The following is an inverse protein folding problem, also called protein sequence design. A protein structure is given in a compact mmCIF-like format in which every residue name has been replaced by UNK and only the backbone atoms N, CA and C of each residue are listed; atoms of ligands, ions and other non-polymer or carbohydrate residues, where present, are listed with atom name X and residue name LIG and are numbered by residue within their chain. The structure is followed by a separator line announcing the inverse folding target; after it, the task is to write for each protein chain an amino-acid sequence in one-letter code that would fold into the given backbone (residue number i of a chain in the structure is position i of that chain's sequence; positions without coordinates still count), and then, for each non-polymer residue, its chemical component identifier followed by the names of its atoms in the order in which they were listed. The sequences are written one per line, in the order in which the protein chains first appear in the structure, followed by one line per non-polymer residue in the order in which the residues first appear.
data_IF_232965197349
#
_entry.id   IF_232965197349
#
_cell.length_a   1.000
_cell.length_b   1.000
_cell.length_c   1.000
_cell.angle_alpha   90.00
_cell.angle_beta   90.00
_cell.angle_gamma   90.00
#
_symmetry.space_group_name_H-M   'P 1'
#
loop_
_entity.id
_entity.type
_entity.pdbx_description
1 polymer ?
#
# COMPACT_ATOMS: atom_id res chain seq x y z
N UNK A 1 -25.91 -65.47 10.84
CA UNK A 1 -25.96 -64.70 11.84
C UNK A 1 -25.62 -63.24 11.50
N UNK A 2 -26.30 -62.06 11.47
CA UNK A 2 -25.57 -60.93 11.14
C UNK A 2 -25.08 -60.39 12.15
N UNK A 3 -23.92 -60.38 13.00
CA UNK A 3 -23.60 -59.38 13.90
C UNK A 3 -23.77 -58.22 13.69
N UNK A 4 -24.79 -57.47 14.40
CA UNK A 4 -25.20 -56.14 14.81
C UNK A 4 -23.86 -55.50 15.04
N UNK A 5 -23.64 -54.21 14.84
CA UNK A 5 -22.62 -53.18 15.75
C UNK A 5 -22.36 -53.24 16.86
N UNK A 6 -21.71 -53.40 17.42
CA UNK A 6 -21.16 -53.11 19.28
C UNK A 6 -21.33 -51.45 19.43
N UNK A 7 -21.91 -51.73 20.78
CA UNK A 7 -22.04 -50.64 21.38
C UNK A 7 -21.16 -49.10 21.17
N UNK A 8 -20.02 -49.74 21.43
CA UNK A 8 -18.89 -48.78 21.14
C UNK A 8 -18.60 -48.08 19.90
N UNK A 9 -18.95 -49.24 18.59
CA UNK A 9 -19.21 -48.88 17.23
C UNK A 9 -20.10 -47.54 16.59
N UNK A 10 -20.66 -48.31 17.57
CA UNK A 10 -22.01 -47.18 17.16
C UNK A 10 -22.01 -45.62 18.44
N UNK A 11 -21.51 -45.72 18.75
CA UNK A 11 -20.99 -44.02 19.55
C UNK A 11 -19.88 -43.82 19.32
N UNK A 12 -18.82 -44.28 18.42
CA UNK A 12 -17.69 -43.45 17.29
C UNK A 12 -18.48 -43.41 16.33
N UNK A 13 -19.36 -43.97 15.41
CA UNK A 13 -20.69 -43.58 14.10
C UNK A 13 -20.97 -42.38 14.90
N UNK A 14 -21.99 -42.64 15.82
CA UNK A 14 -22.71 -41.01 16.08
C UNK A 14 -21.27 -39.93 16.16
N UNK A 15 -20.26 -39.82 16.97
CA UNK A 15 -19.24 -38.74 17.46
C UNK A 15 -19.09 -38.25 16.01
N UNK A 16 -18.37 -39.19 15.18
CA UNK A 16 -18.26 -38.95 13.79
C UNK A 16 -18.48 -37.91 13.03
N UNK A 17 -19.99 -38.37 12.70
CA UNK A 17 -21.39 -37.77 11.78
C UNK A 17 -21.61 -36.73 13.06
N UNK A 18 -21.82 -36.36 14.30
CA UNK A 18 -21.75 -34.54 14.93
C UNK A 18 -20.42 -34.18 14.08
N UNK A 19 -18.76 -34.54 14.62
CA UNK A 19 -18.34 -33.80 13.97
C UNK A 19 -18.37 -33.42 12.63
N UNK A 20 -18.16 -34.52 11.57
CA UNK A 20 -18.52 -34.27 10.19
C UNK A 20 -19.48 -32.87 10.18
N UNK A 21 -20.99 -32.67 10.46
CA UNK A 21 -21.72 -31.79 10.50
C UNK A 21 -21.35 -30.71 11.45
N UNK A 22 -20.49 -30.51 12.63
CA UNK A 22 -20.01 -29.22 13.09
C UNK A 22 -18.92 -28.46 12.16
N UNK A 23 -18.12 -29.25 11.37
CA UNK A 23 -16.77 -29.02 10.27
C UNK A 23 -17.63 -28.20 9.16
N UNK A 24 -18.47 -28.65 8.90
CA UNK A 24 -19.69 -28.10 7.35
C UNK A 24 -19.78 -27.04 7.97
N UNK A 25 -20.68 -27.11 8.90
CA UNK A 25 -21.20 -25.56 9.83
C UNK A 25 -19.92 -24.46 10.20
N UNK A 26 -18.73 -24.87 10.41
CA UNK A 26 -17.84 -23.98 10.61
C UNK A 26 -17.17 -23.42 9.28
N UNK A 27 -17.03 -24.54 8.17
CA UNK A 27 -16.37 -24.11 7.06
C UNK A 27 -17.49 -23.01 6.77
N UNK A 28 -18.72 -23.21 5.79
CA UNK A 28 -19.80 -21.98 6.00
C UNK A 28 -19.67 -20.86 6.63
N UNK A 29 -19.51 -20.96 7.77
CA UNK A 29 -19.13 -19.67 8.63
C UNK A 29 -17.85 -19.36 8.25
N UNK A 30 -16.80 -19.48 7.78
CA UNK A 30 -15.70 -19.12 7.25
C UNK A 30 -15.85 -18.25 6.16
N UNK A 31 -16.65 -19.18 5.53
CA UNK A 31 -16.82 -18.47 3.60
C UNK A 31 -17.65 -17.39 3.89
N UNK A 32 -18.76 -17.36 4.99
CA UNK A 32 -19.60 -16.01 5.06
C UNK A 32 -18.53 -14.87 5.54
N UNK A 33 -17.56 -15.44 6.70
CA UNK A 33 -16.68 -13.94 7.13
C UNK A 33 -15.62 -13.71 6.13
N UNK A 34 -15.26 -14.80 5.47
CA UNK A 34 -14.56 -14.14 4.65
C UNK A 34 -15.18 -12.99 3.41
N UNK A 35 -15.91 -13.58 2.87
CA UNK A 35 -16.74 -12.69 1.91
C UNK A 35 -17.49 -11.28 1.90
N UNK A 36 -17.55 -11.09 3.65
CA UNK A 36 -17.67 -10.28 4.43
C UNK A 36 -16.21 -8.99 4.39
N UNK A 37 -15.62 -10.23 4.77
CA UNK A 37 -14.00 -9.19 4.80
C UNK A 37 -14.32 -8.56 3.76
N UNK A 38 -13.87 -9.50 2.39
CA UNK A 38 -13.36 -9.20 1.21
C UNK A 38 -14.80 -7.33 0.89
N UNK A 39 -16.02 -7.68 1.04
CA UNK A 39 -16.66 -6.54 1.05
C UNK A 39 -16.62 -5.37 1.78
N UNK A 40 -15.58 -5.64 2.98
CA UNK A 40 -15.39 -4.20 3.85
C UNK A 40 -14.18 -3.59 3.37
N UNK A 41 -13.35 -4.37 2.84
CA UNK A 41 -12.13 -3.78 2.35
C UNK A 41 -12.13 -2.98 1.31
N UNK A 42 -13.07 -4.27 0.29
CA UNK A 42 -13.47 -2.82 -0.84
C UNK A 42 -14.36 -1.52 -0.51
N UNK A 43 -14.94 -1.44 0.34
CA UNK A 43 -16.01 -0.51 0.92
C UNK A 43 -14.77 0.31 1.64
N UNK A 44 -13.74 0.12 1.90
CA UNK A 44 -12.83 1.01 2.77
C UNK A 44 -12.03 1.41 1.68
N UNK A 45 -11.43 0.89 0.66
CA UNK A 45 -10.89 1.20 -0.29
C UNK A 45 -11.65 2.47 -1.32
N UNK A 46 -12.79 1.78 -1.44
CA UNK A 46 -13.32 3.73 -2.27
C UNK A 46 -13.74 4.15 -1.29
N UNK A 47 -13.95 4.14 0.01
CA UNK A 47 -13.66 5.82 0.83
C UNK A 47 -12.39 6.23 0.94
N UNK A 48 -11.58 5.54 0.74
CA UNK A 48 -10.23 6.62 1.11
C UNK A 48 -9.73 6.91 -0.33
N UNK A 49 -9.79 6.27 -1.47
CA UNK A 49 -10.49 6.61 -2.76
C UNK A 49 -10.72 8.25 -2.99
N UNK A 50 -12.35 8.04 -2.36
CA UNK A 50 -13.21 9.20 -2.26
C UNK A 50 -12.19 10.31 -1.33
N UNK A 51 -11.43 10.39 -0.51
CA UNK A 51 -11.08 10.95 0.34
C UNK A 51 -9.95 11.44 -0.47
N UNK A 52 -9.06 11.06 -0.70
CA UNK A 52 -8.49 11.45 -1.34
C UNK A 52 -8.39 12.26 -2.96
N UNK A 53 -9.53 11.83 -3.46
CA UNK A 53 -10.04 12.35 -4.42
C UNK A 53 -10.39 14.16 -4.09
N UNK A 54 -11.14 14.33 -3.17
CA UNK A 54 -11.59 15.45 -2.01
C UNK A 54 -10.32 16.30 -1.74
N UNK A 55 -9.78 15.55 -0.98
CA UNK A 55 -8.34 16.43 -0.77
C UNK A 55 -7.67 17.07 -1.60
N UNK A 56 -7.45 16.12 -3.20
CA UNK A 56 -6.65 17.02 -4.02
C UNK A 56 -7.63 18.20 -4.94
N UNK A 57 -9.25 17.79 -4.79
CA UNK A 57 -9.59 19.51 -5.02
C UNK A 57 -9.73 20.71 -3.78
N UNK A 58 -9.63 19.92 -2.71
CA UNK A 58 -9.21 20.97 -1.98
C UNK A 58 -8.04 21.78 -1.85
N UNK A 59 -7.16 21.10 -2.12
CA UNK A 59 -5.48 21.91 -2.56
C UNK A 59 -5.85 22.52 -4.06
N UNK A 60 -6.36 21.69 -4.92
CA UNK A 60 -6.35 22.62 -6.26
C UNK A 60 -7.05 23.85 -6.04
N UNK A 61 -8.48 24.18 -5.37
CA UNK A 61 -9.24 24.98 -5.03
C UNK A 61 -8.34 26.06 -4.39
N UNK A 62 -7.48 25.81 -3.46
CA UNK A 62 -6.65 26.95 -2.58
C UNK A 62 -6.01 27.26 -3.29
N UNK A 63 -5.27 27.00 -4.31
CA UNK A 63 -4.70 27.03 -5.14
C UNK A 63 -4.45 28.53 -6.09
N UNK A 64 -5.83 28.05 -6.62
CA UNK A 64 -6.16 28.82 -7.32
C UNK A 64 -6.91 30.31 -6.86
N UNK A 65 -7.74 29.74 -5.61
CA UNK A 65 -7.77 31.10 -4.50
C UNK A 65 -6.53 32.04 -4.43
N UNK A 66 -5.57 31.37 -4.05
CA UNK A 66 -4.39 32.05 -3.77
C UNK A 66 -3.74 33.16 -4.74
N UNK A 67 -3.74 32.41 -6.30
CA UNK A 67 -3.10 32.95 -7.57
C UNK A 67 -3.96 34.24 -7.51
N UNK A 68 -6.01 34.03 -7.67
CA UNK A 68 -6.50 35.27 -7.39
C UNK A 68 -5.87 36.19 -6.95
N UNK A 69 -6.18 35.98 -5.29
CA UNK A 69 -5.68 36.88 -4.14
C UNK A 69 -4.54 37.63 -4.55
N UNK A 70 -3.29 36.85 -5.01
CA UNK A 70 -2.24 37.65 -5.39
C UNK A 70 -2.22 38.86 -6.87
N UNK A 71 -3.12 38.13 -7.22
CA UNK A 71 -3.38 39.10 -8.42
C UNK A 71 -3.49 40.23 -8.62
N UNK A 72 -4.84 40.11 -7.46
CA UNK A 72 -5.74 41.27 -6.66
C UNK A 72 -4.77 42.25 -5.97
N UNK A 73 -4.03 41.60 -4.82
CA UNK A 73 -3.19 42.31 -4.19
C UNK A 73 -1.76 43.22 -5.47
N UNK A 74 -1.54 42.79 -6.40
CA UNK A 74 -0.80 43.35 -7.50
C UNK A 74 -1.67 44.96 -8.04
N UNK A 75 -2.98 44.67 -8.11
CA UNK A 75 -3.83 45.29 -8.69
C UNK A 75 -3.75 46.62 -7.91
N UNK A 76 -3.72 46.51 -6.97
CA UNK A 76 -4.52 47.47 -5.96
C UNK A 76 -3.04 48.27 -5.47
N UNK A 77 -2.02 47.80 -5.10
CA UNK A 77 -0.75 48.13 -5.03
C UNK A 77 -0.27 48.87 -6.44
N UNK A 78 -0.94 48.58 -7.59
CA UNK A 78 -0.46 49.72 -8.34
C UNK A 78 -1.98 50.95 -8.79
N UNK A 79 -2.92 50.82 -7.77
CA UNK A 79 -3.52 51.82 -8.09
C UNK A 79 -2.97 52.50 -6.81
N UNK A 80 -2.68 52.35 -5.50
CA UNK A 80 -1.90 52.80 -4.42
C UNK A 80 -0.94 53.76 -4.97
N UNK A 81 -0.56 52.93 -5.58
CA UNK A 81 0.92 53.99 -6.41
C UNK A 81 0.74 55.05 -7.40
N UNK A 82 -0.40 54.98 -7.82
CA UNK A 82 -1.09 55.87 -8.79
C UNK A 82 -1.25 57.08 -8.33
N UNK A 83 -2.46 56.87 -7.02
CA UNK A 83 -2.44 57.92 -5.67
C UNK A 83 -1.27 58.53 -4.96
N UNK A 84 -0.71 58.02 -5.13
CA UNK A 84 0.59 58.26 -4.11
C UNK A 84 1.27 59.41 -5.11
N UNK A 85 1.49 58.95 -6.09
CA UNK A 85 1.99 60.16 -7.17
C UNK A 85 1.28 61.26 -7.54
N UNK A 86 -0.59 61.33 -7.37
CA UNK A 86 -1.21 62.37 -7.79
C UNK A 86 -0.73 63.31 -6.49
N UNK A 87 -0.90 62.72 -5.49
CA UNK A 87 -0.79 63.40 -4.05
C UNK A 87 0.65 63.98 -3.97
N UNK A 88 1.39 64.15 -4.46
CA UNK A 88 3.19 64.06 -4.64
C UNK A 88 2.95 65.19 -5.87
N UNK A 89 2.05 65.30 -6.44
CA UNK A 89 2.34 66.49 -7.78
C UNK A 89 1.51 67.51 -7.10
N UNK A 90 1.05 67.51 -6.22
CA UNK A 90 0.43 68.83 -5.57
C UNK A 90 -1.31 68.73 -5.90
N UNK A 91 -1.89 67.66 -6.37
CA UNK A 91 -2.91 67.22 -6.91
C UNK A 91 -3.45 67.27 -5.76
N UNK A 92 -4.27 68.11 -4.58
CA UNK A 92 -4.97 67.47 -3.61
C UNK A 92 -6.27 67.99 -3.30
N UNK A 93 -7.16 66.62 -3.27
CA UNK A 93 -8.51 66.77 -3.19
C UNK A 93 -8.84 65.95 -1.61
N UNK A 94 -9.72 66.13 -0.43
CA UNK A 94 -9.86 65.18 0.20
C UNK A 94 -10.51 64.18 -0.05
N UNK A 95 -11.09 64.01 -1.39
CA UNK A 95 -11.38 62.88 -1.85
C UNK A 95 -10.09 61.77 -2.11
N UNK A 96 -9.04 62.15 -2.66
CA UNK A 96 -8.08 60.90 -3.09
C UNK A 96 -7.48 60.46 -1.19
N UNK A 97 -7.65 61.14 -0.77
CA UNK A 97 -6.64 60.49 0.45
C UNK A 97 -7.55 59.57 1.23
N UNK A 98 -8.97 59.72 1.25
CA UNK A 98 -10.24 58.67 1.16
C UNK A 98 -10.37 57.71 0.73
N UNK A 99 -9.83 57.56 -0.71
CA UNK A 99 -9.55 57.16 -1.55
C UNK A 99 -8.23 55.62 -1.11
N UNK A 100 -7.00 56.46 -0.98
CA UNK A 100 -5.93 55.80 -0.44
C UNK A 100 -6.60 54.89 0.80
N UNK A 101 -6.94 55.86 1.76
CA UNK A 101 -7.19 55.31 2.59
C UNK A 101 -8.12 53.91 3.21
N UNK A 102 -9.35 54.02 2.06
CA UNK A 102 -10.17 52.91 1.68
C UNK A 102 -9.71 51.39 0.94
N UNK A 103 -8.82 51.82 0.08
CA UNK A 103 -7.82 51.27 -0.65
C UNK A 103 -6.51 50.10 -0.11
N UNK A 104 -6.06 50.86 1.28
CA UNK A 104 -4.82 50.90 2.06
C UNK A 104 -5.99 49.64 3.10
N UNK A 105 -7.28 49.69 3.39
CA UNK A 105 -7.92 49.21 4.35
C UNK A 105 -8.59 47.45 2.82
N UNK A 106 -8.88 47.45 2.25
CA UNK A 106 -8.96 46.69 1.23
C UNK A 106 -8.15 45.75 1.34
N UNK A 107 -6.80 46.24 0.86
CA UNK A 107 -5.35 45.72 0.82
C UNK A 107 -4.79 44.66 2.46
N UNK A 108 -5.34 45.26 3.54
CA UNK A 108 -4.95 44.71 4.55
C UNK A 108 -5.99 43.61 4.80
N UNK A 109 -7.31 43.66 4.20
CA UNK A 109 -8.15 42.62 4.43
C UNK A 109 -7.98 41.53 3.51
N UNK A 110 -7.35 41.89 2.41
CA UNK A 110 -6.69 40.93 1.11
C UNK A 110 -5.42 40.36 1.81
N UNK A 111 -4.67 40.87 3.16
CA UNK A 111 -3.69 39.91 3.25
C UNK A 111 -4.03 39.12 4.28
N UNK A 112 -4.85 39.59 4.84
CA UNK A 112 -5.46 38.49 6.47
C UNK A 112 -5.91 37.44 5.55
N UNK A 113 -7.08 37.31 4.53
CA UNK A 113 -7.46 35.98 3.00
C UNK A 113 -6.61 35.51 3.49
N UNK A 114 -5.52 36.10 2.25
CA UNK A 114 -4.23 35.09 1.98
C UNK A 114 -3.65 34.02 2.50
N UNK A 115 -3.47 35.27 3.75
CA UNK A 115 -2.30 34.52 5.11
C UNK A 115 -3.16 33.27 5.45
N UNK A 116 -4.49 33.31 5.96
CA UNK A 116 -5.41 32.86 6.47
C UNK A 116 -5.05 31.16 5.27
N UNK A 117 -5.83 31.38 4.11
CA UNK A 117 -5.83 30.20 2.98
C UNK A 117 -4.42 29.63 2.87
N UNK A 118 -3.55 30.61 3.03
CA UNK A 118 -2.13 29.42 2.40
C UNK A 118 -1.28 28.86 3.64
N UNK A 119 -2.00 29.55 5.08
CA UNK A 119 -1.87 28.48 6.35
C UNK A 119 -2.87 27.45 6.04
N UNK A 120 -4.07 27.52 5.54
CA UNK A 120 -5.00 26.33 5.49
C UNK A 120 -4.37 25.16 4.21
N UNK A 121 -3.97 25.98 3.04
CA UNK A 121 -3.49 25.09 2.01
C UNK A 121 -2.09 24.27 2.02
N UNK A 122 -1.41 25.00 3.15
CA UNK A 122 0.49 24.21 3.49
C UNK A 122 -0.15 23.12 4.61
N UNK A 123 -1.30 23.27 5.20
CA UNK A 123 -1.47 22.38 6.67
C UNK A 123 -2.76 21.40 5.39
N UNK A 124 -3.14 21.41 4.95
CA UNK A 124 -3.96 20.11 4.54
C UNK A 124 -3.30 19.27 3.22
N UNK A 125 -2.64 20.09 2.64
CA UNK A 125 -1.32 19.66 2.33
C UNK A 125 -0.27 18.70 2.17
N UNK A 126 0.12 18.96 3.60
CA UNK A 126 1.23 18.23 5.14
C UNK A 126 0.15 17.31 5.37
N UNK A 127 -1.27 17.39 5.90
CA UNK A 127 -1.59 16.01 5.93
C UNK A 127 -2.37 15.47 4.88
N UNK A 128 -2.18 15.47 3.47
CA UNK A 128 -2.74 14.13 2.68
C UNK A 128 -0.87 13.63 2.23
N UNK A 129 0.37 14.75 2.69
CA UNK A 129 1.38 13.80 2.42
C UNK A 129 1.53 12.65 3.71
N UNK A 130 1.53 12.75 4.86
CA UNK A 130 1.36 12.23 5.93
C UNK A 130 0.86 10.99 5.85
N UNK A 131 -0.86 11.17 5.31
CA UNK A 131 -1.58 10.33 4.98
C UNK A 131 -0.87 9.06 4.44
N UNK A 132 -0.73 9.87 3.21
CA UNK A 132 0.13 8.74 2.12
C UNK A 132 1.16 7.79 2.74
N UNK A 133 2.08 8.61 3.27
CA UNK A 133 3.10 8.23 4.11
C UNK A 133 3.20 6.53 4.93
N UNK A 134 1.92 6.85 5.93
CA UNK A 134 1.32 6.07 7.03
C UNK A 134 0.90 4.69 6.21
N UNK A 135 0.25 5.63 4.95
CA UNK A 135 -0.63 3.92 4.12
C UNK A 135 0.50 3.27 3.68
N UNK A 136 1.45 3.95 3.15
CA UNK A 136 2.99 3.06 2.70
C UNK A 136 3.35 2.33 3.59
N UNK A 137 3.74 3.40 4.72
CA UNK A 137 4.32 2.58 6.23
C UNK A 137 3.90 1.07 6.30
N UNK A 138 2.14 1.60 6.41
CA UNK A 138 1.30 0.32 6.86
C UNK A 138 1.43 -0.74 6.12
N UNK A 139 1.18 -0.85 4.54
CA UNK A 139 1.49 -1.91 4.02
C UNK A 139 2.72 -2.48 3.42
N UNK A 140 4.07 -1.18 3.92
CA UNK A 140 5.32 -2.18 3.85
C UNK A 140 5.46 -3.12 5.52
N UNK A 141 5.10 -2.68 6.38
CA UNK A 141 4.78 -3.42 6.86
C UNK A 141 4.47 -4.64 7.08
N UNK A 142 3.09 -4.58 6.65
CA UNK A 142 2.24 -6.04 5.82
C UNK A 142 3.08 -7.16 5.48
N UNK A 143 4.07 -6.10 4.18
CA UNK A 143 5.04 -6.94 3.23
C UNK A 143 5.77 -7.59 3.54
N UNK A 144 6.41 -6.99 4.64
CA UNK A 144 7.43 -7.54 5.20
C UNK A 144 7.03 -8.58 6.10
N UNK A 145 6.45 -8.75 6.61
CA UNK A 145 5.97 -10.04 7.58
C UNK A 145 5.16 -11.45 6.59
N UNK A 146 4.68 -10.80 5.45
CA UNK A 146 4.21 -12.08 4.73
C UNK A 146 5.28 -11.95 3.58
N UNK A 147 6.35 -11.46 3.70
CA UNK A 147 7.68 -12.02 2.65
C UNK A 147 8.32 -12.84 4.11
N UNK A 148 9.14 -12.40 5.15
CA UNK A 148 9.35 -13.84 6.17
C UNK A 148 8.26 -15.06 6.54
N UNK A 149 7.16 -14.75 6.02
CA UNK A 149 6.17 -16.00 6.07
C UNK A 149 6.49 -16.70 5.31
N UNK A 150 6.65 -15.96 4.11
CA UNK A 150 6.93 -16.58 2.60
C UNK A 150 8.01 -17.75 2.47
N UNK A 151 8.95 -16.63 2.96
CA UNK A 151 10.80 -17.36 3.21
C UNK A 151 10.63 -18.16 4.19
N UNK A 152 9.35 -18.46 5.27
CA UNK A 152 9.93 -19.48 5.88
C UNK A 152 9.27 -21.12 5.52
N UNK A 153 7.55 -20.78 4.89
CA UNK A 153 7.09 -21.69 4.02
C UNK A 153 7.70 -22.62 3.09
N UNK A 154 8.33 -21.55 2.24
CA UNK A 154 9.44 -21.79 0.87
C UNK A 154 10.69 -22.84 1.46
N UNK A 155 11.08 -22.70 2.54
CA UNK A 155 12.29 -23.59 3.29
C UNK A 155 11.79 -24.91 3.80
N UNK A 156 10.55 -25.28 4.45
CA UNK A 156 9.75 -25.96 4.62
C UNK A 156 9.48 -26.75 3.70
N UNK A 157 9.06 -26.00 2.64
CA UNK A 157 8.69 -27.11 1.43
C UNK A 157 9.58 -27.90 0.69
N UNK A 158 11.14 -27.11 0.66
CA UNK A 158 12.25 -27.51 -0.12
C UNK A 158 12.87 -28.98 0.89
N UNK A 159 12.89 -28.45 2.18
CA UNK A 159 12.87 -29.28 3.16
C UNK A 159 11.92 -31.08 3.33
N UNK A 160 10.93 -30.77 3.47
CA UNK A 160 10.06 -31.33 3.39
C UNK A 160 9.84 -32.48 1.79
N UNK A 161 10.64 -31.89 0.56
CA UNK A 161 11.17 -32.25 -0.64
C UNK A 161 11.99 -33.29 -0.60
N UNK A 162 13.17 -32.69 -0.11
CA UNK A 162 14.41 -33.18 0.46
C UNK A 162 14.24 -34.70 1.21
N UNK A 163 13.53 -34.33 2.23
CA UNK A 163 13.01 -35.83 3.03
C UNK A 163 12.28 -36.39 2.61
N UNK A 164 11.13 -36.20 1.73
CA UNK A 164 10.47 -37.37 1.29
C UNK A 164 11.19 -38.11 -0.03
N UNK A 165 12.18 -37.07 -0.66
CA UNK A 165 13.02 -38.07 -1.35
C UNK A 165 13.84 -38.77 -1.01
N UNK A 166 15.19 -38.57 -0.01
CA UNK A 166 15.79 -39.33 0.45
C UNK A 166 15.01 -40.23 1.30
N UNK A 167 13.97 -40.27 1.93
CA UNK A 167 13.33 -41.86 2.40
C UNK A 167 12.79 -42.55 1.42
N UNK A 168 12.84 -42.44 0.18
CA UNK A 168 12.38 -43.12 -1.09
C UNK A 168 13.20 -43.78 -1.53
N UNK A 169 14.61 -43.39 -1.59
CA UNK A 169 15.84 -43.97 -1.90
C UNK A 169 16.23 -45.00 -1.14
N UNK A 170 15.74 -44.99 -0.01
CA UNK A 170 16.25 -46.38 0.92
C UNK A 170 15.02 -47.48 0.69
N UNK A 171 13.93 -47.51 -0.76
CA UNK A 171 13.46 -48.45 -0.90
C UNK A 171 13.69 -48.86 -2.40
N UNK A 172 13.94 -50.10 -2.61
CA UNK A 172 14.41 -50.51 -3.73
C UNK A 172 13.33 -51.06 -5.13
N UNK A 173 13.59 -50.44 -6.27
CA UNK A 173 12.36 -50.70 -6.97
C UNK A 173 11.56 -49.80 -8.00
N UNK A 174 11.28 -50.02 -9.37
CA UNK A 174 10.58 -48.64 -10.22
C UNK A 174 9.30 -48.04 -9.72
N UNK A 175 9.04 -48.69 -8.57
CA UNK A 175 8.08 -47.73 -7.86
C UNK A 175 8.46 -46.25 -7.21
N UNK A 176 9.85 -46.67 -7.03
CA UNK A 176 10.56 -45.35 -6.48
C UNK A 176 10.25 -44.00 -7.74
N UNK A 177 10.65 -43.93 -8.56
CA UNK A 177 10.67 -42.97 -9.89
C UNK A 177 8.72 -42.53 -10.05
N UNK A 178 8.14 -43.33 -9.33
CA UNK A 178 6.46 -42.78 -10.03
C UNK A 178 5.97 -41.95 -8.69
N UNK A 179 6.53 -42.72 -7.48
CA UNK A 179 6.26 -41.95 -6.21
C UNK A 179 7.42 -40.49 -5.90
N UNK A 180 8.72 -40.33 -6.71
CA UNK A 180 9.17 -39.71 -6.36
C UNK A 180 8.77 -38.15 -7.36
N UNK A 181 8.64 -38.50 -8.57
CA UNK A 181 7.68 -37.20 -9.17
C UNK A 181 6.46 -36.96 -8.52
N UNK A 182 5.68 -37.32 -8.43
CA UNK A 182 4.30 -37.09 -7.42
C UNK A 182 4.73 -36.36 -6.25
N UNK A 183 5.96 -36.41 -5.55
CA UNK A 183 6.32 -35.44 -4.84
C UNK A 183 6.92 -34.11 -5.17
N UNK A 184 8.01 -34.37 -5.82
CA UNK A 184 7.39 -33.03 -7.05
C UNK A 184 6.98 -32.05 -7.16
N UNK A 185 5.81 -33.15 -7.75
CA UNK A 185 5.00 -32.17 -8.38
C UNK A 185 4.20 -32.08 -7.29
N UNK A 186 3.90 -32.43 -6.13
CA UNK A 186 3.11 -31.83 -5.20
C UNK A 186 3.72 -30.54 -4.57
N UNK A 187 5.14 -30.56 -4.43
CA UNK A 187 5.63 -29.59 -3.11
C UNK A 187 6.26 -28.54 -4.11
N UNK A 188 6.28 -28.91 -5.87
CA UNK A 188 6.08 -27.56 -6.92
C UNK A 188 5.19 -26.33 -6.88
N UNK A 189 3.69 -27.17 -6.93
CA UNK A 189 2.84 -26.55 -6.91
C UNK A 189 2.94 -25.44 -5.91
N UNK A 190 2.60 -26.79 -4.06
CA UNK A 190 3.27 -25.59 -3.16
C UNK A 190 3.85 -24.63 -3.20
N UNK A 191 5.25 -24.68 -3.67
CA UNK A 191 6.05 -23.69 -3.52
C UNK A 191 5.86 -22.66 -4.13
N UNK A 192 5.16 -22.46 -5.88
CA UNK A 192 4.62 -21.71 -6.60
C UNK A 192 3.19 -21.07 -6.37
N UNK A 193 2.49 -21.92 -5.40
CA UNK A 193 1.42 -20.85 -4.84
C UNK A 193 1.54 -19.84 -3.36
N UNK A 194 2.72 -20.24 -2.81
CA UNK A 194 3.75 -19.09 -2.16
C UNK A 194 4.10 -18.16 -2.90
N UNK A 195 4.78 -18.46 -3.92
CA UNK A 195 5.36 -17.21 -4.45
C UNK A 195 4.13 -16.74 -5.27
N UNK A 196 3.15 -17.14 -6.02
CA UNK A 196 2.16 -16.47 -6.09
C UNK A 196 1.56 -15.13 -4.97
N UNK A 197 1.15 -15.91 -3.70
CA UNK A 197 0.50 -14.81 -2.54
C UNK A 197 1.67 -13.75 -2.26
N UNK A 198 2.86 -14.17 -2.51
CA UNK A 198 3.97 -12.74 -2.16
C UNK A 198 4.25 -12.27 -3.41
N UNK A 199 4.07 -12.39 -4.48
CA UNK A 199 3.67 -11.59 -5.91
C UNK A 199 2.32 -10.35 -5.60
N UNK A 200 1.70 -10.93 -4.82
CA UNK A 200 -0.24 -10.34 -4.54
C UNK A 200 0.70 -9.68 -3.85
N UNK A 201 1.40 -9.92 -3.00
CA UNK A 201 1.38 -8.63 -1.33
C UNK A 201 2.50 -7.89 -2.69
N UNK A 202 3.38 -8.29 -2.91
CA UNK A 202 4.30 -7.62 -3.63
C UNK A 202 3.69 -6.41 -4.85
N UNK A 203 2.34 -6.34 -5.33
CA UNK A 203 2.00 -5.41 -6.39
C UNK A 203 0.95 -4.50 -5.68
N UNK A 204 0.55 -5.30 -4.23
CA UNK A 204 0.05 -3.73 -3.70
C UNK A 204 0.88 -3.26 -2.97
N UNK A 205 1.82 -3.47 -2.64
CA UNK A 205 3.02 -2.04 -2.39
C UNK A 205 3.71 -1.62 -3.23
N UNK A 206 3.27 -2.10 -4.12
CA UNK A 206 3.95 -1.35 -5.64
C UNK A 206 2.65 -0.39 -5.89
N UNK A 207 1.73 -0.29 -5.67
CA UNK A 207 0.56 0.04 -5.72
C UNK A 207 0.54 1.34 -5.43
N UNK A 208 1.06 1.53 -3.41
CA UNK A 208 0.79 2.19 -2.92
C UNK A 208 2.66 2.95 -2.89
N UNK A 209 3.26 2.54 -3.57
CA UNK A 209 4.85 3.15 -3.76
C UNK A 209 4.61 4.75 -4.92
N UNK A 210 3.53 3.50 -6.03
CA UNK A 210 3.66 4.58 -6.95
C UNK A 210 2.52 6.09 -6.25
N UNK A 211 1.75 5.55 -5.92
CA UNK A 211 0.66 6.78 -5.10
C UNK A 211 1.09 7.45 -4.40
N UNK A 212 1.96 7.19 -3.35
CA UNK A 212 2.77 8.34 -2.57
C UNK A 212 3.81 8.95 -3.59
N UNK A 213 4.57 8.20 -4.46
CA UNK A 213 5.44 9.61 -5.72
C UNK A 213 4.31 10.12 -6.13
N UNK A 214 3.59 9.77 -6.53
CA UNK A 214 2.81 10.90 -7.28
C UNK A 214 2.71 12.21 -7.02
N UNK A 215 2.03 11.96 -5.27
CA UNK A 215 1.61 12.66 -4.29
C UNK A 215 2.91 13.52 -3.87
N UNK A 216 4.39 13.24 -3.73
CA UNK A 216 5.31 13.62 -3.57
C UNK A 216 5.87 14.95 -4.69
N UNK A 217 5.54 14.02 -6.14
CA UNK A 217 5.87 14.68 -7.58
C UNK A 217 5.28 15.92 -7.25
N UNK A 218 3.45 15.81 -7.02
CA UNK A 218 2.52 17.28 -7.14
C UNK A 218 3.41 18.12 -6.54
N UNK A 219 3.87 18.05 -5.03
CA UNK A 219 4.78 18.92 -4.47
C UNK A 219 6.12 19.48 -4.89
N UNK A 220 6.08 20.46 -6.08
CA UNK A 220 7.19 20.68 -6.06
C UNK A 220 8.69 21.09 -5.27
N UNK A 221 7.89 21.57 -3.79
CA UNK A 221 9.09 21.57 -2.86
C UNK A 221 9.72 20.07 -2.02
N UNK A 222 9.27 18.88 -2.46
CA UNK A 222 9.71 17.69 -1.90
C UNK A 222 10.29 17.23 -3.36
N UNK A 223 10.56 17.50 -4.66
CA UNK A 223 11.13 16.88 -5.15
C UNK A 223 12.30 16.56 -4.94
N UNK A 224 13.00 17.15 -3.82
CA UNK A 224 14.06 17.01 -3.48
C UNK A 224 14.03 15.06 -2.65
N UNK A 225 13.34 14.46 -1.95
CA UNK A 225 12.95 13.40 -1.63
C UNK A 225 13.27 12.07 -2.53
N UNK A 226 14.06 11.45 -2.46
CA UNK A 226 14.79 10.38 -3.60
C UNK A 226 13.46 9.31 -3.40
N UNK A 227 12.25 9.16 -3.97
CA UNK A 227 12.16 8.27 -3.82
C UNK A 227 12.44 6.77 -4.55
N UNK A 228 13.42 6.69 -5.36
CA UNK A 228 13.82 5.43 -5.95
C UNK A 228 14.73 4.41 -5.32
N UNK A 229 14.89 5.48 -4.18
CA UNK A 229 15.90 4.53 -3.12
C UNK A 229 14.86 3.64 -2.38
N UNK A 230 13.56 3.40 -3.10
CA UNK A 230 12.18 2.68 -1.81
C UNK A 230 11.62 1.89 -3.65
N UNK A 231 12.15 2.39 -4.37
CA UNK A 231 12.15 1.15 -5.54
C UNK A 231 12.03 0.06 -5.35
N UNK A 232 10.32 -0.99 -5.54
CA UNK A 232 10.54 -2.16 -4.65
C UNK A 232 11.04 -3.15 -5.81
N UNK A 233 11.78 -3.93 -5.29
CA UNK A 233 12.55 -5.13 -6.38
C UNK A 233 11.38 -6.18 -6.67
N UNK A 234 11.99 -7.17 -8.00
CA UNK A 234 11.40 -8.13 -8.80
C UNK A 234 10.67 -9.02 -8.21
N UNK A 235 9.48 -9.27 -9.37
CA UNK A 235 8.61 -10.03 -8.63
C UNK A 235 9.34 -11.90 -8.61
N UNK A 236 9.06 -12.53 -8.29
CA UNK A 236 9.43 -13.74 -7.93
C UNK A 236 9.12 -14.78 -9.54
N UNK A 237 10.17 -15.28 -9.94
CA UNK A 237 9.71 -15.48 -11.69
C UNK A 237 8.85 -16.58 -11.66
N UNK A 238 9.50 -17.49 -10.83
CA UNK A 238 9.05 -18.69 -10.63
C UNK A 238 7.50 -19.38 -9.99
N UNK A 239 6.85 -18.38 -10.11
CA UNK A 239 5.22 -18.05 -9.19
C UNK A 239 4.79 -18.64 -10.36
N UNK A 240 5.05 -18.76 -11.49
CA UNK A 240 3.49 -18.78 -13.09
C UNK A 240 2.93 -20.17 -12.99
N UNK A 241 2.13 -20.46 -12.39
CA UNK A 241 1.13 -21.89 -12.83
C UNK A 241 0.85 -22.24 -13.92
N UNK A 242 1.35 -22.57 -14.96
CA UNK A 242 1.54 -23.00 -16.38
C UNK A 242 2.65 -23.24 -17.30
N UNK A 243 3.57 -22.92 -16.94
CA UNK A 243 4.79 -23.48 -17.59
C UNK A 243 4.95 -24.74 -16.34
N UNK A 244 4.66 -25.98 -17.42
CA UNK A 244 5.23 -27.19 -17.04
C UNK A 244 6.20 -27.65 -16.67
N UNK A 245 7.34 -26.16 -15.90
CA UNK A 245 8.96 -26.38 -15.57
C UNK A 245 8.88 -27.16 -14.02
N UNK A 246 9.11 -28.09 -13.83
CA UNK A 246 9.08 -28.70 -12.68
C UNK A 246 10.42 -28.16 -12.17
N UNK A 247 10.31 -27.62 -10.71
CA UNK A 247 11.01 -26.09 -10.03
C UNK A 247 12.43 -27.55 -10.06
N UNK A 248 13.37 -27.55 -10.00
CA UNK A 248 14.35 -28.33 -9.44
C UNK A 248 14.94 -27.49 -8.09
N UNK A 249 15.91 -27.85 -7.37
CA UNK A 249 16.14 -27.61 -6.03
C UNK A 249 17.42 -26.46 -6.54
N UNK A 250 17.88 -26.14 -7.04
CA UNK A 250 18.44 -24.75 -7.56
C UNK A 250 17.54 -23.52 -7.74
N UNK A 251 16.78 -23.63 -9.00
CA UNK A 251 15.38 -22.30 -8.89
C UNK A 251 14.69 -22.20 -7.46
N UNK A 252 14.42 -23.04 -6.47
CA UNK A 252 13.92 -22.91 -5.50
C UNK A 252 14.85 -22.34 -4.08
N UNK A 253 16.70 -22.46 -4.39
CA UNK A 253 16.92 -22.33 -3.55
C UNK A 253 17.14 -20.35 -4.05
N UNK A 254 17.55 -19.89 -5.01
CA UNK A 254 16.99 -18.89 -5.80
C UNK A 254 16.40 -17.50 -5.33
N UNK A 255 15.04 -18.71 -5.36
CA UNK A 255 14.14 -17.71 -5.27
C UNK A 255 13.75 -17.19 -3.54
N UNK A 256 14.36 -18.33 -2.70
CA UNK A 256 14.37 -17.85 -1.12
C UNK A 256 15.64 -16.85 -1.16
N UNK A 257 16.76 -17.43 -1.53
CA UNK A 257 17.68 -15.75 -1.30
C UNK A 257 17.59 -14.63 -1.84
N UNK A 258 17.21 -14.73 -2.76
CA UNK A 258 16.34 -13.46 -3.60
C UNK A 258 15.60 -12.74 -2.55
N UNK A 259 14.29 -13.51 -2.19
CA UNK A 259 13.33 -13.03 -1.45
C UNK A 259 14.32 -12.36 -0.14
N UNK A 260 15.09 -13.31 0.79
CA UNK A 260 16.06 -12.93 1.89
C UNK A 260 16.85 -11.32 1.51
N UNK A 261 17.63 -11.47 0.49
CA UNK A 261 18.63 -10.13 0.24
C UNK A 261 17.60 -9.08 0.10
N UNK A 262 16.24 -9.21 -0.26
CA UNK A 262 15.28 -8.35 -1.31
C UNK A 262 14.79 -7.51 0.41
N UNK A 263 14.50 -8.86 1.43
CA UNK A 263 13.89 -8.73 2.67
C UNK A 263 15.00 -7.52 3.61
N UNK A 264 15.87 -7.96 3.52
CA UNK A 264 17.07 -7.04 4.10
C UNK A 264 16.90 -5.36 3.94
N UNK A 265 17.39 -5.66 2.85
CA UNK A 265 17.24 -4.25 1.75
C UNK A 265 15.93 -3.83 2.36
N UNK A 266 14.92 -3.93 2.46
CA UNK A 266 13.50 -2.83 2.70
C UNK A 266 13.85 -2.46 3.99
N UNK A 267 14.18 -3.41 4.98
CA UNK A 267 14.43 -3.51 6.43
C UNK A 267 15.24 -2.10 7.08
N UNK A 268 16.01 -2.09 5.92
CA UNK A 268 17.20 -1.10 6.32
C UNK A 268 16.61 0.55 5.89
N UNK A 269 15.71 0.36 5.62
CA UNK A 269 14.92 1.57 4.78
C UNK A 269 13.76 2.54 5.70
N UNK A 270 13.86 1.43 6.52
CA UNK A 270 12.59 1.98 7.28
C UNK A 270 12.27 3.36 8.13
N UNK A 271 12.95 3.63 8.86
CA UNK A 271 13.17 5.16 9.50
C UNK A 271 13.52 6.52 8.64
N UNK A 272 14.06 6.22 7.42
CA UNK A 272 14.26 7.27 6.78
C UNK A 272 12.77 7.90 6.35
N UNK A 273 11.66 7.50 6.08
CA UNK A 273 10.37 7.78 5.66
C UNK A 273 9.56 8.70 6.40
N UNK A 274 9.52 8.56 7.89
CA UNK A 274 9.13 9.38 9.08
C UNK A 274 9.54 10.88 8.55
N UNK A 275 10.77 11.07 8.43
CA UNK A 275 11.37 12.38 8.51
C UNK A 275 10.22 12.94 7.18
N UNK A 276 9.89 12.70 6.06
CA UNK A 276 9.12 13.05 4.73
C UNK A 276 7.69 13.97 5.44
N UNK A 277 7.55 13.10 6.63
CA UNK A 277 6.28 13.41 7.31
C UNK A 277 6.39 14.75 8.30
N UNK A 278 7.58 14.97 8.59
CA UNK A 278 7.94 16.41 9.20
C UNK A 278 8.41 17.58 8.71
N UNK A 279 8.54 17.82 7.12
CA UNK A 279 8.77 19.09 6.49
C UNK A 279 7.67 19.23 6.10
#
# INVERSE_FOLDING_TARGET
MVKGLSQEQKLTIKLKTKLEKEIAQLEQKLIIEEQIKMRLTQALQIKDDKINELEKKLVTLDQERIKQLKDKEKELSKIEKELINKLTSGENTKEIHKEKEAKQKEMNELQQELSRISASYNANRKKRILNQVNNFLKVKGDFLTLQEEAIKKLQNCCNHLESSINKEKDTIGSIEDIKTSKFIDKYTKEFQSILVKYNDGLLELNKNYYSLKNVVQENKELNSFNLDKYKIFKFATNSQEGTRIQLNSNMMKEDINSLRKNLNELNQKKNELINLATV
#
